data_IF_371570608676
#
_entry.id   IF_371570608676
#
_cell.length_a   1.000
_cell.length_b   1.000
_cell.length_c   1.000
_cell.angle_alpha   90.00
_cell.angle_beta   90.00
_cell.angle_gamma   90.00
#
_symmetry.space_group_name_H-M   'P 1'
#
loop_
_entity.id
_entity.type
_entity.pdbx_description
1 polymer ?
#
# COMPACT_ATOMS: atom_id res chain seq x y z
N UNK A 1 -3.15 -0.92 -11.50
CA UNK A 1 -4.89 -0.59 -11.13
C UNK A 1 -4.65 1.02 -10.36
N UNK A 2 -3.65 0.95 -9.55
CA UNK A 2 -3.53 2.44 -8.23
C UNK A 2 -3.43 3.45 -9.31
N UNK A 3 -2.62 3.30 -10.37
CA UNK A 3 -2.20 4.64 -11.13
C UNK A 3 -3.45 5.13 -11.85
N UNK A 4 -4.32 4.38 -12.34
CA UNK A 4 -5.39 4.33 -13.34
C UNK A 4 -6.12 5.38 -12.37
N UNK A 5 -6.10 4.60 -11.03
CA UNK A 5 -7.62 5.53 -10.59
C UNK A 5 -6.92 7.15 -10.28
N UNK A 6 -5.57 7.31 -9.64
CA UNK A 6 -4.85 7.95 -9.07
C UNK A 6 -5.10 9.25 -10.31
N UNK A 7 -5.01 8.59 -11.85
CA UNK A 7 -4.87 9.28 -13.30
C UNK A 7 -6.57 9.96 -13.31
N UNK A 8 -7.99 9.04 -12.97
CA UNK A 8 -9.39 9.47 -13.20
C UNK A 8 -9.44 10.46 -12.20
N UNK A 9 -9.14 9.96 -10.88
CA UNK A 9 -8.86 11.50 -9.84
C UNK A 9 -8.31 12.90 -10.49
N UNK A 10 -7.21 13.17 -11.16
CA UNK A 10 -6.44 13.76 -11.85
C UNK A 10 -7.55 14.81 -12.92
N UNK A 11 -8.28 13.63 -13.63
CA UNK A 11 -8.75 14.42 -14.54
C UNK A 11 -10.57 14.61 -14.34
N UNK A 12 -10.55 14.14 -13.26
CA UNK A 12 -12.04 14.86 -12.21
C UNK A 12 -11.62 16.16 -11.69
N UNK A 13 -10.73 16.17 -10.81
CA UNK A 13 -10.27 16.76 -10.32
C UNK A 13 -11.01 16.45 -8.24
N UNK A 14 -11.19 17.54 -7.77
CA UNK A 14 -11.21 17.36 -6.50
C UNK A 14 -12.53 16.78 -5.84
N UNK A 15 -13.97 17.03 -6.68
CA UNK A 15 -15.10 16.16 -6.99
C UNK A 15 -14.87 14.73 -6.80
N UNK A 16 -14.11 13.77 -7.59
CA UNK A 16 -13.47 12.82 -7.53
C UNK A 16 -13.92 11.96 -6.07
N UNK A 17 -13.21 12.94 -5.25
CA UNK A 17 -13.20 11.95 -3.56
C UNK A 17 -14.86 12.40 -2.55
N UNK A 18 -15.60 13.58 -3.19
CA UNK A 18 -16.58 13.02 -2.92
C UNK A 18 -16.95 11.78 -2.02
N UNK A 19 -17.97 11.86 -1.12
CA UNK A 19 -18.95 10.38 -0.22
C UNK A 19 -19.84 10.04 -1.14
N UNK A 20 -19.59 9.37 -2.29
CA UNK A 20 -20.46 8.62 -3.22
C UNK A 20 -20.09 8.48 -4.28
N UNK A 21 -19.17 9.07 -4.99
CA UNK A 21 -18.36 9.32 -5.98
C UNK A 21 -17.57 7.94 -6.09
N UNK A 22 -17.76 7.19 -7.42
CA UNK A 22 -17.49 5.91 -7.59
C UNK A 22 -15.64 5.79 -7.40
N UNK A 23 -15.58 7.12 -8.01
CA UNK A 23 -13.30 7.60 -8.12
C UNK A 23 -13.06 7.48 -6.38
N UNK A 24 -13.83 7.68 -5.21
CA UNK A 24 -14.06 7.74 -3.98
C UNK A 24 -13.91 6.28 -3.10
N UNK A 25 -14.47 5.41 -3.47
CA UNK A 25 -14.24 3.75 -3.35
C UNK A 25 -13.20 3.20 -3.50
N UNK A 26 -12.44 3.46 -4.95
CA UNK A 26 -11.49 2.80 -5.51
C UNK A 26 -10.48 3.60 -5.09
N UNK A 27 -10.32 4.69 -4.85
CA UNK A 27 -9.23 5.41 -3.93
C UNK A 27 -9.11 4.78 -2.54
N UNK A 28 -9.90 4.59 -1.92
CA UNK A 28 -9.77 3.71 -0.83
C UNK A 28 -9.41 2.53 -0.80
N UNK A 29 -9.99 1.43 -1.78
CA UNK A 29 -9.51 0.49 -1.92
C UNK A 29 -8.13 0.11 -2.25
N UNK A 30 -7.67 1.49 -3.06
CA UNK A 30 -6.49 0.55 -3.83
C UNK A 30 -5.36 1.23 -2.84
N UNK A 31 -5.95 2.40 -1.72
CA UNK A 31 -4.86 2.64 -0.97
C UNK A 31 -4.26 1.87 0.28
N UNK A 32 -5.64 1.24 0.37
CA UNK A 32 -5.40 -0.12 1.59
C UNK A 32 -4.67 -1.35 1.23
N UNK A 33 -4.82 -1.44 0.12
CA UNK A 33 -3.80 -2.24 -0.59
C UNK A 33 -2.68 -2.10 -0.80
N UNK A 34 -1.78 -1.01 -0.80
CA UNK A 34 -0.79 0.01 -1.03
C UNK A 34 0.17 -0.02 0.52
N UNK A 35 -1.05 0.38 1.46
CA UNK A 35 -1.04 -0.36 2.86
C UNK A 35 -0.52 -1.82 3.38
N UNK A 36 -1.11 -2.40 3.03
CA UNK A 36 -0.97 -3.78 3.37
C UNK A 36 -0.03 -4.41 2.33
N UNK A 37 0.42 -3.75 1.02
CA UNK A 37 1.73 -4.71 0.75
C UNK A 37 2.96 -4.06 0.86
N UNK A 38 2.95 -2.61 1.46
CA UNK A 38 4.11 -2.22 2.36
C UNK A 38 4.46 -2.77 3.67
N UNK A 39 3.01 -3.16 4.49
CA UNK A 39 3.24 -4.07 5.53
C UNK A 39 3.63 -5.77 5.35
N UNK A 40 3.77 -5.99 4.47
CA UNK A 40 4.15 -7.48 4.27
C UNK A 40 5.57 -7.38 3.66
N UNK A 41 6.07 -6.31 2.59
CA UNK A 41 7.45 -6.35 2.83
C UNK A 41 8.18 -5.72 3.88
N UNK A 42 7.82 -4.84 5.06
CA UNK A 42 8.27 -4.96 6.26
C UNK A 42 8.40 -5.71 6.79
N UNK A 43 7.56 -6.51 7.13
CA UNK A 43 7.11 -8.09 7.74
C UNK A 43 8.41 -8.78 7.49
N UNK A 44 8.51 -8.94 6.12
CA UNK A 44 9.81 -10.16 5.30
C UNK A 44 11.07 -9.32 5.86
N UNK A 45 11.29 -8.25 5.39
CA UNK A 45 12.55 -7.84 6.16
C UNK A 45 13.17 -7.84 7.63
N UNK A 46 12.42 -7.47 8.12
CA UNK A 46 12.02 -8.14 10.21
C UNK A 46 12.46 -9.64 9.76
N UNK A 47 11.90 -10.42 9.13
CA UNK A 47 12.07 -11.76 9.38
C UNK A 47 13.17 -11.88 8.97
N UNK A 48 13.67 -11.27 7.75
CA UNK A 48 15.10 -11.47 7.05
C UNK A 48 16.39 -11.23 8.36
N UNK A 49 15.96 -10.09 8.80
CA UNK A 49 16.67 -9.43 9.93
C UNK A 49 17.02 -10.08 11.06
N UNK A 50 15.79 -10.82 11.73
CA UNK A 50 15.84 -11.99 12.39
C UNK A 50 16.24 -13.34 12.43
N UNK A 51 16.38 -13.65 11.11
CA UNK A 51 17.02 -15.05 10.71
C UNK A 51 18.40 -14.66 10.53
N UNK A 52 19.22 -13.46 10.50
CA UNK A 52 20.68 -12.84 10.41
C UNK A 52 21.53 -12.58 12.07
N UNK A 53 20.58 -12.15 12.76
CA UNK A 53 20.64 -11.83 14.20
C UNK A 53 20.86 -12.99 14.57
N UNK A 54 19.88 -14.40 14.35
CA UNK A 54 19.81 -15.37 15.61
C UNK A 54 20.56 -16.04 15.44
N UNK A 55 21.44 -16.51 13.71
CA UNK A 55 22.99 -17.08 12.66
C UNK A 55 23.81 -16.61 13.43
N UNK A 56 24.03 -15.52 13.60
CA UNK A 56 25.54 -14.29 14.20
C UNK A 56 26.08 -15.33 15.41
N UNK A 57 25.42 -15.59 16.39
CA UNK A 57 25.80 -16.30 17.72
C UNK A 57 26.01 -17.60 17.51
N UNK A 58 26.59 -18.41 16.16
CA UNK A 58 26.77 -19.77 16.33
C UNK A 58 27.98 -20.01 15.68
N UNK A 59 28.88 -19.12 15.71
CA UNK A 59 30.06 -19.26 15.66
C UNK A 59 31.17 -19.63 17.04
#
# INVERSE_FOLDING_TARGET
MGDIVDWGIQLVGGIALRSGHPLEALYRRVRALRLAEGASDVLRLNLARGRFELDKGRL
#
